data_IF_392818463906
#
_entry.id   IF_392818463906
#
_cell.length_a   1.000
_cell.length_b   1.000
_cell.length_c   1.000
_cell.angle_alpha   90.00
_cell.angle_beta   90.00
_cell.angle_gamma   90.00
#
_symmetry.space_group_name_H-M   'P 1'
#
loop_
_entity.id
_entity.type
_entity.pdbx_description
1 polymer ?
#
# COMPACT_ATOMS: atom_id res chain seq x y z
N UNK A 1 8.08 -20.34 10.21
CA UNK A 1 9.29 -20.10 10.12
C UNK A 1 10.28 -19.31 9.03
N UNK A 2 9.97 -19.80 7.85
CA UNK A 2 10.11 -19.60 6.39
C UNK A 2 10.21 -17.90 6.41
N UNK A 3 8.78 -17.06 6.97
CA UNK A 3 8.07 -15.89 6.12
C UNK A 3 9.49 -15.42 6.82
N UNK A 4 9.65 -15.50 8.43
CA UNK A 4 10.46 -14.12 9.51
C UNK A 4 12.41 -14.19 8.66
N UNK A 5 12.08 -15.80 8.55
CA UNK A 5 13.90 -15.83 7.98
C UNK A 5 14.19 -15.13 6.78
N UNK A 6 12.94 -14.96 5.40
CA UNK A 6 12.98 -13.98 3.89
C UNK A 6 13.44 -12.89 4.27
N UNK A 7 12.10 -12.55 5.25
CA UNK A 7 12.57 -10.67 5.63
C UNK A 7 13.76 -10.27 6.12
N UNK A 8 14.06 -10.93 7.18
CA UNK A 8 15.10 -11.04 7.69
C UNK A 8 16.56 -11.15 6.92
N UNK A 9 16.52 -11.74 5.83
CA UNK A 9 17.83 -11.74 4.83
C UNK A 9 17.19 -11.02 3.79
N UNK A 10 16.65 -10.62 3.66
CA UNK A 10 16.02 -9.21 3.46
C UNK A 10 16.41 -7.45 4.27
N UNK A 11 17.08 -7.59 5.17
CA UNK A 11 17.15 -6.82 5.96
C UNK A 11 16.32 -5.76 6.60
N UNK A 12 15.13 -6.56 6.55
CA UNK A 12 13.56 -5.71 7.11
C UNK A 12 13.51 -6.75 8.57
N UNK A 13 12.86 -5.39 9.45
CA UNK A 13 12.49 -5.96 10.77
C UNK A 13 11.04 -6.08 10.47
N UNK A 14 11.06 -7.35 11.05
CA UNK A 14 9.65 -7.93 10.86
C UNK A 14 8.93 -6.74 12.58
N UNK A 15 7.90 -6.73 12.69
CA UNK A 15 7.36 -6.28 13.75
C UNK A 15 5.36 -6.72 13.68
N UNK A 16 4.57 -7.00 14.50
CA UNK A 16 3.47 -7.69 14.61
C UNK A 16 2.82 -6.43 15.31
N UNK A 17 1.64 -6.13 14.82
CA UNK A 17 0.73 -5.31 15.75
C UNK A 17 0.51 -5.50 17.02
N UNK A 18 0.01 -4.74 17.77
CA UNK A 18 0.11 -5.06 19.29
C UNK A 18 -1.67 -5.03 19.45
N UNK A 19 -2.26 -6.24 20.48
CA UNK A 19 -3.51 -6.41 20.23
C UNK A 19 -4.22 -5.08 21.20
N UNK A 20 -5.43 -5.03 20.83
CA UNK A 20 -6.26 -3.55 20.93
C UNK A 20 -5.76 -2.27 20.45
N UNK A 21 -4.57 -2.33 19.60
CA UNK A 21 -4.46 -1.10 19.00
C UNK A 21 -4.54 -0.79 17.57
N UNK A 22 -5.59 -0.59 16.90
CA UNK A 22 -6.14 0.06 15.45
C UNK A 22 -5.41 0.88 14.90
N UNK A 23 -5.01 1.90 15.24
CA UNK A 23 -4.38 3.10 15.06
C UNK A 23 -2.63 2.60 14.32
N UNK A 24 -2.70 1.32 14.95
CA UNK A 24 -1.14 1.01 14.01
C UNK A 24 -1.39 0.35 12.67
N UNK A 25 -2.81 -0.06 12.33
CA UNK A 25 -2.64 -0.39 10.82
C UNK A 25 -3.51 0.53 10.26
N UNK A 26 -4.25 1.93 10.74
CA UNK A 26 -5.17 2.56 10.33
C UNK A 26 -4.95 3.36 8.73
N UNK A 27 -3.78 3.08 8.27
CA UNK A 27 -3.25 3.61 6.67
C UNK A 27 -3.50 2.56 6.02
N UNK A 28 -3.50 1.45 6.25
CA UNK A 28 -3.04 0.12 5.41
C UNK A 28 -5.11 -0.24 5.63
N UNK A 29 -5.62 0.19 7.11
CA UNK A 29 -7.16 -0.25 6.70
C UNK A 29 -7.92 1.52 5.79
N UNK A 30 -7.52 2.37 5.92
CA UNK A 30 -8.10 3.33 4.80
C UNK A 30 -7.87 3.38 3.67
N UNK A 31 -6.76 2.48 3.03
CA UNK A 31 -6.01 2.96 0.94
C UNK A 31 -6.63 1.11 1.26
N UNK A 32 -7.17 0.09 1.92
CA UNK A 32 -7.96 -0.72 2.01
C UNK A 32 -9.50 -0.57 1.55
N UNK A 33 -9.89 0.32 2.34
CA UNK A 33 -11.14 0.65 2.80
C UNK A 33 -11.32 1.35 1.19
N UNK A 34 -10.98 2.39 0.47
CA UNK A 34 -10.85 3.17 -0.45
C UNK A 34 -10.36 1.95 -1.86
N UNK A 35 -9.77 1.20 -1.41
CA UNK A 35 -9.63 0.15 -1.94
C UNK A 35 -10.88 -0.38 -2.68
N UNK A 36 -11.74 -0.94 -1.27
CA UNK A 36 -12.88 -1.58 -1.70
C UNK A 36 -14.14 -0.79 -2.28
N UNK A 37 -14.55 0.41 -1.76
CA UNK A 37 -15.62 1.40 -1.95
C UNK A 37 -14.88 1.29 -3.95
N UNK A 38 -13.83 2.28 -4.08
CA UNK A 38 -14.11 2.23 -5.44
C UNK A 38 -13.58 1.19 -6.77
N UNK A 39 -13.87 0.08 -6.23
CA UNK A 39 -13.09 -0.90 -7.21
C UNK A 39 -13.91 -2.39 -6.96
N UNK A 40 -13.08 -3.05 -5.82
CA UNK A 40 -13.23 -4.27 -5.51
C UNK A 40 -15.07 -4.61 -5.46
N UNK A 41 -15.47 -3.11 -5.12
CA UNK A 41 -17.17 -3.36 -4.58
C UNK A 41 -18.01 -3.49 -6.43
N UNK A 42 -17.54 -3.36 -7.30
CA UNK A 42 -17.69 -3.27 -8.81
C UNK A 42 -16.86 -4.08 -9.76
N UNK A 43 -16.46 -4.98 -9.22
CA UNK A 43 -15.57 -5.95 -10.13
C UNK A 43 -15.56 -7.49 -9.29
N UNK A 44 -16.29 -7.84 -10.40
CA UNK A 44 -16.33 -9.89 -9.83
C UNK A 44 -14.88 -9.87 -10.13
N UNK A 45 -14.31 -10.94 -9.12
CA UNK A 45 -12.49 -11.45 -9.51
C UNK A 45 -12.53 -12.56 -10.64
N UNK A 46 -13.48 -12.94 -11.25
CA UNK A 46 -14.09 -14.25 -12.15
C UNK A 46 -13.02 -14.00 -13.49
N UNK A 47 -12.17 -12.67 -13.95
CA UNK A 47 -12.14 -12.54 -15.22
C UNK A 47 -10.58 -12.12 -15.45
N UNK A 48 -9.91 -12.26 -16.52
CA UNK A 48 -8.77 -11.88 -16.81
C UNK A 48 -8.54 -10.28 -16.74
N UNK A 49 -9.87 -9.61 -17.25
CA UNK A 49 -9.99 -8.64 -17.63
C UNK A 49 -10.14 -8.06 -15.70
N UNK A 50 -10.00 -8.57 -14.49
CA UNK A 50 -10.01 -7.86 -13.22
C UNK A 50 -8.73 -7.50 -13.21
N UNK A 51 -7.41 -8.47 -13.39
CA UNK A 51 -5.78 -7.73 -13.52
C UNK A 51 -5.66 -6.79 -14.12
N UNK A 52 -6.07 -6.52 -15.24
CA UNK A 52 -5.92 -5.89 -16.23
C UNK A 52 -6.66 -4.37 -15.60
N UNK A 53 -7.69 -4.49 -15.09
CA UNK A 53 -8.58 -3.14 -14.46
C UNK A 53 -7.43 -2.94 -12.79
N UNK A 54 -7.22 -4.18 -12.45
CA UNK A 54 -6.58 -3.62 -11.31
C UNK A 54 -5.16 -2.56 -11.56
N UNK A 55 -4.52 -3.20 -12.46
CA UNK A 55 -3.16 -2.75 -12.68
C UNK A 55 -3.80 -0.91 -13.10
N UNK A 56 -4.89 -0.81 -13.88
CA UNK A 56 -4.73 0.32 -14.10
C UNK A 56 -5.36 1.39 -12.94
N UNK A 57 -5.87 0.90 -11.89
CA UNK A 57 -6.81 1.32 -11.10
C UNK A 57 -5.14 1.94 -9.83
N UNK A 58 -4.33 0.85 -9.93
CA UNK A 58 -2.91 0.89 -9.00
C UNK A 58 -2.39 1.98 -9.52
N UNK A 59 -2.26 2.47 -10.97
CA UNK A 59 -1.59 2.96 -11.43
C UNK A 59 -2.47 4.80 -11.17
N UNK A 60 -3.54 4.56 -11.33
CA UNK A 60 -4.48 6.21 -10.98
C UNK A 60 -4.03 6.22 -9.82
N UNK A 61 -3.91 5.51 -9.08
CA UNK A 61 -4.25 5.71 -7.57
C UNK A 61 -2.82 6.76 -7.20
N UNK A 62 -1.60 5.43 -7.76
CA UNK A 62 -0.68 6.00 -7.34
C UNK A 62 0.06 7.13 -8.08
N UNK A 63 -0.08 7.89 -9.20
CA UNK A 63 0.25 8.49 -10.24
C UNK A 63 -0.34 9.32 -10.62
N UNK A 64 -1.67 9.35 -10.36
CA UNK A 64 -2.96 10.41 -10.68
C UNK A 64 -3.52 11.04 -9.68
N UNK A 65 -4.03 10.53 -9.13
CA UNK A 65 -4.42 10.94 -7.83
C UNK A 65 -3.55 12.42 -7.06
N UNK A 66 -4.61 12.96 -6.93
CA UNK A 66 -4.29 13.96 -6.11
C UNK A 66 -4.56 13.56 -4.49
N UNK A 67 -3.67 13.84 -3.02
CA UNK A 67 -4.31 13.49 -2.10
C UNK A 67 -3.86 15.14 -0.86
N UNK A 68 -5.22 15.87 -0.38
CA UNK A 68 -4.47 16.86 0.18
C UNK A 68 -3.73 16.32 1.52
N UNK A 69 -4.29 15.28 2.22
CA UNK A 69 -3.31 14.48 3.06
C UNK A 69 -1.80 14.69 2.87
N UNK A 70 -1.71 14.39 1.54
CA UNK A 70 -0.45 14.37 0.59
C UNK A 70 0.13 15.76 0.23
N UNK A 71 -0.16 16.90 0.91
CA UNK A 71 0.11 17.87 0.20
C UNK A 71 -0.44 18.57 -1.28
N UNK A 72 -1.47 17.85 -1.60
CA UNK A 72 -1.68 17.73 -2.72
C UNK A 72 -0.74 17.89 -4.25
N UNK A 73 0.03 16.04 -3.45
CA UNK A 73 0.75 15.64 -4.29
C UNK A 73 0.33 14.26 -4.43
N UNK A 74 0.77 13.53 -5.57
CA UNK A 74 0.22 11.80 -5.38
C UNK A 74 0.96 11.13 -4.65
N UNK A 75 1.27 10.04 -4.26
CA UNK A 75 1.27 8.92 -3.29
C UNK A 75 2.60 8.52 -4.21
N UNK A 76 3.07 8.97 -4.89
CA UNK A 76 4.31 8.62 -5.99
C UNK A 76 5.09 9.65 -5.78
N UNK A 77 4.83 10.59 -6.16
CA UNK A 77 5.45 12.32 -5.85
C UNK A 77 5.89 12.32 -4.21
N UNK A 78 5.07 12.17 -3.28
CA UNK A 78 5.22 11.91 -1.98
C UNK A 78 6.25 11.22 -1.62
N UNK A 79 6.07 9.66 -1.72
CA UNK A 79 7.32 8.78 -1.98
C UNK A 79 8.53 9.56 -2.41
N UNK A 80 8.84 9.60 -3.85
CA UNK A 80 9.72 10.37 -3.93
C UNK A 80 10.41 11.58 -3.50
N UNK A 81 9.46 12.08 -2.81
CA UNK A 81 10.06 13.02 -1.73
C UNK A 81 10.81 12.71 -0.08
N UNK A 82 10.96 11.43 -0.29
CA UNK A 82 11.65 10.48 0.72
C UNK A 82 13.24 10.48 0.54
N UNK A 83 13.99 10.89 1.44
CA UNK A 83 15.39 10.41 1.29
C UNK A 83 15.55 8.45 1.13
N UNK A 84 16.54 7.81 0.45
CA UNK A 84 16.54 6.62 0.03
C UNK A 84 16.73 6.34 1.43
N UNK A 85 16.43 5.01 1.58
CA UNK A 85 16.37 4.42 3.05
C UNK A 85 18.42 4.28 3.18
N UNK A 86 17.97 4.72 4.29
CA UNK A 86 19.75 3.88 4.59
C UNK A 86 19.41 2.71 5.34
N UNK A 87 20.73 2.42 4.09
CA UNK A 87 21.37 0.76 4.26
C UNK A 87 21.49 0.41 5.99
N UNK A 88 20.43 -0.38 6.78
CA UNK A 88 21.23 -0.11 8.28
C UNK A 88 22.46 -1.20 7.96
N UNK A 89 23.40 -0.63 8.41
CA UNK A 89 24.57 -1.56 8.66
C UNK A 89 24.71 -2.97 9.59
#
# INVERSE_FOLDING_TARGET
>A
MAFALAVGAAGIRHRYIKPRRPQQTGKVERSRRIGHEEFWSRHTSTDFDTDTAARARERTYNHERFSLALQSRTPAEKLASFPPPSRAA
#
